data_IF_382200820555
#
_entry.id   IF_382200820555
#
_cell.length_a   1.000
_cell.length_b   1.000
_cell.length_c   1.000
_cell.angle_alpha   90.00
_cell.angle_beta   90.00
_cell.angle_gamma   90.00
#
_symmetry.space_group_name_H-M   'P 1'
#
loop_
_entity.id
_entity.type
_entity.pdbx_description
1 polymer ?
#
# COMPACT_ATOMS: atom_id res chain seq x y z
N UNK A 1 -0.49 -1.57 7.22
CA UNK A 1 0.85 -0.53 7.13
C UNK A 1 2.18 -1.76 8.15
N UNK A 2 1.74 -2.24 8.82
CA UNK A 2 2.40 -3.30 9.50
C UNK A 2 2.63 -4.77 9.07
N UNK A 3 1.61 -5.29 7.95
CA UNK A 3 2.33 -6.04 7.05
C UNK A 3 2.66 -6.01 5.96
N UNK A 4 3.10 -4.38 5.34
CA UNK A 4 3.89 -4.33 4.47
C UNK A 4 5.54 -3.92 5.04
N UNK A 5 5.58 -3.66 6.34
CA UNK A 5 6.93 -3.83 6.63
C UNK A 5 7.57 -5.01 6.71
N UNK A 6 6.08 -6.06 7.23
CA UNK A 6 7.43 -7.25 7.00
C UNK A 6 7.87 -7.49 5.65
N UNK A 7 6.68 -7.49 4.65
CA UNK A 7 6.95 -8.15 3.72
C UNK A 7 7.87 -7.39 2.66
N UNK A 8 8.49 -6.46 3.42
CA UNK A 8 9.85 -5.06 2.60
C UNK A 8 10.73 -6.03 2.97
N UNK A 9 10.94 -7.08 3.61
CA UNK A 9 12.41 -7.53 3.81
C UNK A 9 12.48 -8.46 2.90
N UNK A 10 11.32 -9.36 1.98
CA UNK A 10 11.49 -10.05 0.94
C UNK A 10 11.53 -9.24 -0.29
N UNK A 11 11.74 -8.21 -0.78
CA UNK A 11 12.62 -7.07 -1.54
C UNK A 11 13.36 -6.63 -1.54
N UNK A 12 14.09 -6.60 -0.38
CA UNK A 12 15.44 -5.59 -0.60
C UNK A 12 16.21 -6.47 -0.71
N UNK A 13 17.72 -6.04 -0.98
CA UNK A 13 19.02 -6.43 -1.13
C UNK A 13 19.64 -7.00 0.09
N UNK A 14 20.68 -7.84 0.58
CA UNK A 14 20.74 -8.37 1.77
C UNK A 14 21.19 -7.64 2.66
N UNK A 15 21.80 -6.22 2.33
CA UNK A 15 22.91 -5.35 3.28
C UNK A 15 21.48 -4.84 3.72
N UNK A 16 20.55 -4.58 2.94
CA UNK A 16 19.38 -3.26 3.35
C UNK A 16 18.42 -4.33 3.91
N UNK A 17 17.89 -5.14 3.50
CA UNK A 17 17.16 -6.32 4.42
C UNK A 17 17.73 -6.55 5.95
N UNK A 18 18.30 -6.57 6.56
CA UNK A 18 19.62 -6.52 7.47
C UNK A 18 19.27 -5.22 8.29
N UNK A 19 19.60 -4.09 7.95
CA UNK A 19 19.65 -3.10 8.40
C UNK A 19 18.34 -2.57 8.12
N UNK A 20 17.57 -2.99 7.71
CA UNK A 20 15.84 -2.69 7.94
C UNK A 20 15.31 -3.19 8.86
N UNK A 21 15.81 -4.49 9.33
CA UNK A 21 15.04 -5.58 9.93
C UNK A 21 15.45 -4.97 11.26
N UNK A 22 16.92 -5.06 11.62
CA UNK A 22 17.42 -4.36 12.96
C UNK A 22 17.06 -3.20 13.48
N UNK A 23 16.73 -2.36 12.64
CA UNK A 23 16.20 -0.74 12.85
C UNK A 23 14.72 -0.66 13.02
N UNK A 24 13.86 -2.22 12.45
CA UNK A 24 12.34 -2.24 12.39
C UNK A 24 12.29 -2.62 13.81
N UNK A 25 12.73 -3.81 14.12
CA UNK A 25 12.67 -5.06 15.78
C UNK A 25 12.86 -3.80 16.62
N UNK A 26 14.03 -3.08 16.59
CA UNK A 26 14.67 -1.63 17.57
C UNK A 26 13.02 -0.81 17.94
N UNK A 27 12.75 -0.46 16.53
CA UNK A 27 11.74 0.48 17.24
C UNK A 27 10.74 0.14 17.40
N UNK A 28 9.96 -1.14 16.96
CA UNK A 28 8.81 -1.86 17.50
C UNK A 28 8.34 -2.73 18.17
N UNK A 29 9.61 -3.23 19.08
CA UNK A 29 10.09 -3.94 20.15
C UNK A 29 9.44 -5.44 19.96
N UNK A 30 9.06 -5.73 18.70
CA UNK A 30 8.97 -6.98 18.25
C UNK A 30 9.75 -7.46 17.04
N UNK A 31 9.34 -9.05 17.04
CA UNK A 31 10.22 -9.24 15.60
C UNK A 31 9.51 -9.56 14.10
N UNK A 32 10.56 -8.84 12.75
CA UNK A 32 9.88 -8.86 11.75
C UNK A 32 8.81 -9.32 11.66
N UNK A 33 8.39 -11.00 11.64
CA UNK A 33 7.86 -12.22 11.65
C UNK A 33 6.42 -11.89 12.72
N UNK A 34 6.38 -10.91 13.03
CA UNK A 34 5.46 -11.01 14.39
C UNK A 34 3.90 -9.51 13.97
N UNK A 35 5.01 -8.98 13.33
CA UNK A 35 4.26 -7.66 12.79
C UNK A 35 2.52 -8.18 12.02
N UNK A 36 2.90 -9.06 11.54
CA UNK A 36 1.61 -9.27 10.88
C UNK A 36 1.60 -11.18 10.41
N UNK A 37 1.69 -11.96 11.01
CA UNK A 37 2.03 -13.42 11.32
C UNK A 37 0.38 -13.48 9.98
N UNK A 38 1.21 -14.93 9.09
CA UNK A 38 -0.07 -15.86 8.75
C UNK A 38 -1.44 -15.88 9.89
N UNK A 39 -2.82 -15.87 9.11
CA UNK A 39 -3.89 -16.05 9.95
C UNK A 39 -4.60 -15.15 10.21
N UNK A 40 -5.08 -15.28 11.54
CA UNK A 40 -6.34 -14.16 12.07
C UNK A 40 -5.94 -13.11 12.26
N UNK A 41 -4.83 -12.71 12.31
CA UNK A 41 -4.13 -11.24 12.44
C UNK A 41 -3.90 -10.50 11.14
N UNK A 42 -3.37 -11.22 9.93
CA UNK A 42 -3.03 -11.04 8.70
C UNK A 42 -4.12 -10.51 8.44
N UNK A 43 -5.51 -11.22 8.36
CA UNK A 43 -6.56 -11.09 7.68
C UNK A 43 -7.44 -10.19 8.13
N UNK A 44 -7.57 -9.91 9.56
CA UNK A 44 -7.81 -8.17 10.53
C UNK A 44 -6.67 -7.31 9.69
N UNK A 45 -5.36 -7.46 9.73
CA UNK A 45 -4.76 -6.33 9.40
C UNK A 45 -4.56 -5.73 8.00
N UNK A 46 -5.34 -6.64 6.75
CA UNK A 46 -5.90 -6.91 5.29
C UNK A 46 -6.72 -6.29 5.39
N UNK A 47 -8.32 -6.03 6.22
CA UNK A 47 -9.12 -5.83 6.41
C UNK A 47 -9.10 -4.46 6.85
N UNK A 48 -8.33 -4.10 8.17
CA UNK A 48 -8.33 -2.69 8.58
C UNK A 48 -7.47 -2.10 7.50
N UNK A 49 -6.75 -2.36 6.59
CA UNK A 49 -6.17 -1.74 5.31
C UNK A 49 -6.84 -0.88 4.67
N UNK A 50 -7.90 -1.88 4.06
CA UNK A 50 -9.17 -1.57 3.17
C UNK A 50 -9.71 -0.99 3.44
N UNK A 51 -10.34 -1.12 4.96
CA UNK A 51 -11.61 0.49 5.37
C UNK A 51 -10.88 1.66 5.72
N UNK A 52 -9.33 1.44 5.97
CA UNK A 52 -8.44 3.00 5.35
C UNK A 52 -9.06 3.39 3.88
N UNK A 53 -8.62 2.66 2.94
CA UNK A 53 -9.01 2.78 1.86
C UNK A 53 -10.18 3.43 1.33
N UNK A 54 -10.83 2.36 1.94
CA UNK A 54 -12.74 2.80 1.71
C UNK A 54 -13.27 4.15 2.46
N UNK A 55 -12.45 4.87 3.40
CA UNK A 55 -12.52 5.83 4.22
C UNK A 55 -11.72 6.90 3.12
N UNK A 56 -10.09 6.92 2.61
CA UNK A 56 -9.91 7.57 1.41
C UNK A 56 -10.39 8.01 0.22
N UNK A 57 -11.28 6.78 -0.45
CA UNK A 57 -12.37 6.77 -1.32
C UNK A 57 -13.71 7.49 -0.79
N UNK A 58 -14.03 7.38 0.00
CA UNK A 58 -15.09 8.25 0.46
C UNK A 58 -14.93 9.62 0.73
N UNK A 59 -13.94 10.20 1.04
CA UNK A 59 -13.15 11.52 0.46
C UNK A 59 -12.97 12.18 -0.86
N UNK A 60 -12.51 11.09 -1.42
CA UNK A 60 -12.63 11.40 -2.49
C UNK A 60 -13.54 11.73 -3.99
N UNK A 61 -14.82 10.86 -3.07
CA UNK A 61 -16.25 10.91 -3.61
C UNK A 61 -16.85 12.18 -3.84
N UNK A 62 -16.47 13.19 -2.79
CA UNK A 62 -17.14 14.65 -2.27
C UNK A 62 -16.08 15.27 -3.19
N UNK A 63 -15.11 15.22 -4.08
CA UNK A 63 -14.94 16.40 -5.15
C UNK A 63 -15.17 16.36 -6.20
N UNK A 64 -16.41 16.22 -6.26
CA UNK A 64 -17.58 16.70 -7.43
C UNK A 64 -16.93 16.00 -8.86
N UNK A 65 -16.35 14.08 -8.70
CA UNK A 65 -16.46 13.36 -9.84
C UNK A 65 -15.14 13.03 -10.15
N UNK A 66 -14.21 14.20 -9.62
CA UNK A 66 -12.50 13.85 -10.46
C UNK A 66 -11.82 13.08 -9.84
N UNK A 67 -10.79 12.02 -11.03
CA UNK A 67 -10.09 10.66 -10.52
C UNK A 67 -8.70 11.04 -9.55
N UNK A 68 -8.29 12.47 -9.35
CA UNK A 68 -7.76 12.75 -8.21
C UNK A 68 -8.18 13.38 -6.73
N UNK A 69 -7.50 13.58 -5.86
CA UNK A 69 -7.95 14.15 -4.79
C UNK A 69 -7.97 15.34 -4.71
N UNK A 70 -7.79 16.36 -5.50
CA UNK A 70 -8.04 17.65 -6.41
C UNK A 70 -9.20 17.64 -7.52
N UNK A 71 -9.77 16.69 -8.02
CA UNK A 71 -10.72 16.29 -8.55
C UNK A 71 -10.00 16.01 -10.26
N UNK A 72 -10.08 16.81 -10.84
CA UNK A 72 -9.69 16.69 -12.28
C UNK A 72 -8.11 16.65 -12.33
N UNK A 73 -7.07 17.26 -11.08
CA UNK A 73 -6.08 17.90 -11.23
C UNK A 73 -5.30 16.90 -10.60
N UNK A 74 -4.05 16.29 -10.81
CA UNK A 74 -3.11 15.67 -9.74
C UNK A 74 -2.77 16.43 -9.12
N UNK A 75 -2.14 16.39 -7.75
CA UNK A 75 -1.61 16.95 -6.77
C UNK A 75 -0.52 16.09 -6.06
N UNK A 76 0.24 16.46 -5.41
CA UNK A 76 0.85 15.98 -4.29
C UNK A 76 0.91 15.04 -3.21
N UNK A 77 -0.49 15.26 -2.81
CA UNK A 77 -1.16 14.24 -2.43
C UNK A 77 -1.74 13.16 -3.05
N UNK A 78 -2.04 12.95 -4.54
CA UNK A 78 -1.99 11.80 -5.45
C UNK A 78 -0.72 11.33 -5.04
N UNK A 79 0.19 11.86 -5.28
CA UNK A 79 2.21 11.46 -5.07
C UNK A 79 1.99 10.14 -3.95
N UNK A 80 1.42 11.06 -2.92
CA UNK A 80 1.40 10.16 -1.36
C UNK A 80 0.83 9.10 -1.40
N UNK A 81 -0.71 9.22 -1.93
CA UNK A 81 -1.43 7.93 -1.73
C UNK A 81 -1.31 7.07 -3.07
N UNK A 82 -0.53 7.28 -4.27
CA UNK A 82 -0.06 6.26 -5.14
C UNK A 82 0.87 6.00 -4.67
N UNK A 83 1.80 6.11 -4.04
CA UNK A 83 3.19 5.91 -3.39
C UNK A 83 2.96 4.34 -2.54
N UNK A 84 2.04 5.15 -1.42
CA UNK A 84 1.19 3.95 -0.61
C UNK A 84 0.92 3.05 -1.07
N UNK A 85 0.00 3.09 -2.44
CA UNK A 85 -0.75 1.77 -2.77
C UNK A 85 0.50 1.00 -3.55
N UNK A 86 1.49 1.68 -4.07
CA UNK A 86 2.41 1.31 -5.04
C UNK A 86 3.39 0.18 -4.53
N UNK A 87 3.57 0.95 -2.99
CA UNK A 87 4.65 0.12 -1.93
C UNK A 87 4.33 -1.29 -1.34
N UNK A 88 2.46 -1.38 -1.56
CA UNK A 88 1.61 -2.98 -1.49
C UNK A 88 2.00 -3.34 -2.48
N UNK A 89 1.80 -2.94 -4.04
CA UNK A 89 1.67 -3.72 -5.34
C UNK A 89 3.13 -4.50 -5.16
N UNK A 90 4.18 -3.69 -5.10
CA UNK A 90 5.93 -4.18 -5.11
C UNK A 90 5.82 -5.50 -4.16
N UNK A 91 5.57 -4.93 -2.54
CA UNK A 91 6.38 -5.34 -1.95
C UNK A 91 5.53 -7.18 -1.95
N UNK A 92 4.15 -6.52 -1.96
CA UNK A 92 3.28 -8.36 -2.37
C UNK A 92 3.27 -9.18 -3.78
N UNK A 93 3.99 -8.16 -4.34
CA UNK A 93 4.12 -8.93 -5.57
C UNK A 93 2.43 -8.28 -6.70
N UNK A 94 2.63 -7.88 -7.92
CA UNK A 94 1.50 -7.88 -8.85
C UNK A 94 0.82 -8.92 -9.23
N UNK A 95 1.03 -10.03 -8.65
CA UNK A 95 0.14 -11.52 -9.15
C UNK A 95 -0.38 -12.08 -8.07
N UNK A 96 -0.18 -10.87 -6.70
CA UNK A 96 -0.49 -11.85 -5.14
C UNK A 96 -2.18 -11.76 -5.01
N UNK A 97 -2.30 -12.62 -4.52
CA UNK A 97 -4.21 -12.30 -3.92
C UNK A 97 -3.90 -11.25 -2.98
N UNK A 98 -3.24 -10.97 -2.14
CA UNK A 98 -3.22 -9.51 -1.36
C UNK A 98 -3.77 -8.43 -2.09
N UNK A 99 -2.66 -8.38 -3.15
CA UNK A 99 -2.89 -7.14 -4.48
C UNK A 99 -4.02 -7.06 -5.25
N UNK A 100 -4.40 -7.87 -5.40
CA UNK A 100 -5.09 -8.64 -6.43
C UNK A 100 -6.95 -7.97 -5.86
N UNK A 101 -6.86 -8.27 -4.67
CA UNK A 101 -8.06 -7.98 -3.56
C UNK A 101 -8.03 -6.54 -3.17
N UNK A 102 -7.24 -5.36 -3.16
CA UNK A 102 -6.79 -4.56 -2.76
C UNK A 102 -7.16 -3.80 -4.12
N UNK A 103 -6.50 -3.97 -5.60
CA UNK A 103 -6.61 -3.61 -6.57
C UNK A 103 -8.14 -3.44 -6.84
N UNK A 104 -9.03 -4.58 -6.95
CA UNK A 104 -10.26 -4.49 -6.91
C UNK A 104 -11.54 -3.95 -5.89
N UNK A 105 -10.75 -3.64 -4.72
CA UNK A 105 -11.58 -3.34 -3.76
C UNK A 105 -11.71 -2.00 -3.99
N UNK A 106 -13.23 -1.62 -3.92
CA UNK A 106 -14.26 -0.31 -4.27
C UNK A 106 -14.57 -0.22 -5.43
N UNK A 107 -14.97 -1.54 -5.98
CA UNK A 107 -15.09 -1.32 -7.83
C UNK A 107 -14.21 -1.27 -8.29
N UNK A 108 -12.70 -1.48 -8.16
CA UNK A 108 -11.31 -1.63 -8.88
C UNK A 108 -11.14 -0.18 -8.79
N UNK A 109 -11.43 0.96 -8.06
CA UNK A 109 -10.53 2.35 -7.72
C UNK A 109 -9.85 2.00 -8.16
N UNK A 110 -8.71 1.62 -6.81
CA UNK A 110 -7.39 2.05 -6.36
C UNK A 110 -6.43 1.41 -7.75
N UNK A 111 -6.90 0.22 -7.62
CA UNK A 111 -5.94 -0.51 -9.18
C UNK A 111 -6.19 0.55 -10.29
N UNK A 112 -7.11 1.27 -10.35
CA UNK A 112 -7.55 1.99 -11.67
C UNK A 112 -6.85 3.63 -11.30
N UNK A 113 -6.89 4.13 -9.89
CA UNK A 113 -6.33 4.93 -9.43
C UNK A 113 -4.59 5.13 -9.59
N UNK A 114 -3.76 3.68 -9.30
CA UNK A 114 -2.89 3.97 -9.56
C UNK A 114 -2.22 3.74 -10.74
N UNK A 115 -2.75 3.35 -11.51
CA UNK A 115 -2.71 3.27 -13.04
C UNK A 115 -2.90 4.53 -14.08
N UNK A 116 -3.81 5.68 -13.19
CA UNK A 116 -4.01 6.92 -13.93
C UNK A 116 -2.72 8.15 -13.24
N UNK A 117 -1.56 7.15 -12.35
CA UNK A 117 -0.75 7.77 -11.58
C UNK A 117 0.58 7.30 -12.54
N UNK A 118 0.41 5.84 -13.22
CA UNK A 118 1.55 5.35 -14.32
C UNK A 118 2.83 6.37 -14.75
N UNK A 119 1.98 7.39 -15.44
CA UNK A 119 2.86 8.53 -16.26
C UNK A 119 3.31 9.28 -15.66
N UNK A 120 3.47 9.34 -14.21
CA UNK A 120 3.80 10.29 -13.19
C UNK A 120 5.19 9.28 -12.37
N UNK A 121 5.28 8.03 -12.53
CA UNK A 121 5.86 7.16 -11.60
C UNK A 121 7.11 6.43 -12.98
N UNK A 122 7.52 7.01 -13.78
CA UNK A 122 8.51 6.40 -14.52
C UNK A 122 10.16 6.03 -13.69
N UNK A 123 10.84 4.99 -13.66
CA UNK A 123 12.20 5.02 -13.18
C UNK A 123 13.10 4.70 -13.89
N UNK A 124 14.08 5.55 -14.32
CA UNK A 124 15.15 5.50 -15.24
C UNK A 124 16.17 4.49 -14.83
#
# INVERSE_FOLDING_TARGET
MLLQLAQSCGVLNPSSEKYFRETRESKFGIKIEEFSPVGAKRDADLAKGKEGLSTVHGWLSKNGGGKYILGSTVSYADGITGGWINWIRITQGPDSAVWKSLASHNGGFWGKYLSDLDTYASVQ
#
